data_IF_344068225076
#
_entry.id   IF_344068225076
#
_cell.length_a   1.000
_cell.length_b   1.000
_cell.length_c   1.000
_cell.angle_alpha   90.00
_cell.angle_beta   90.00
_cell.angle_gamma   90.00
#
_symmetry.space_group_name_H-M   'P 1'
#
loop_
_entity.id
_entity.type
_entity.pdbx_description
1 polymer ?
#
# COMPACT_ATOMS: atom_id res chain seq x y z
N UNK A 1 -25.01 13.12 -38.48
CA UNK A 1 -25.88 13.20 -37.54
C UNK A 1 -25.32 12.01 -36.69
N UNK A 2 -24.60 11.21 -36.72
CA UNK A 2 -24.16 9.95 -36.27
C UNK A 2 -22.57 10.34 -35.86
N UNK A 3 -21.96 11.29 -36.11
CA UNK A 3 -20.77 11.94 -35.97
C UNK A 3 -20.70 12.52 -33.99
N UNK A 4 -21.68 12.96 -33.92
CA UNK A 4 -22.13 13.22 -31.90
C UNK A 4 -21.49 12.20 -31.03
N UNK A 5 -22.33 11.07 -31.74
CA UNK A 5 -22.41 9.84 -30.82
C UNK A 5 -20.85 9.08 -30.82
N UNK A 6 -20.17 9.17 -31.88
CA UNK A 6 -18.88 8.28 -31.74
C UNK A 6 -18.07 8.76 -31.32
N UNK A 7 -18.06 10.10 -31.69
CA UNK A 7 -17.13 11.50 -30.35
C UNK A 7 -17.20 11.10 -28.86
N UNK A 8 -18.86 10.75 -28.62
CA UNK A 8 -18.77 10.41 -27.15
C UNK A 8 -18.42 9.31 -26.70
N UNK A 9 -18.53 7.82 -27.67
CA UNK A 9 -17.48 6.80 -27.27
C UNK A 9 -16.53 6.83 -27.10
N UNK A 10 -15.30 7.52 -27.90
CA UNK A 10 -14.75 8.17 -27.84
C UNK A 10 -13.60 8.78 -26.53
N UNK A 11 -14.25 9.29 -26.32
CA UNK A 11 -14.23 10.29 -24.90
C UNK A 11 -14.48 9.10 -23.86
N UNK A 12 -15.60 8.68 -23.69
CA UNK A 12 -15.59 7.65 -22.32
C UNK A 12 -14.55 6.67 -22.56
N UNK A 13 -14.30 6.03 -23.69
CA UNK A 13 -13.03 4.97 -23.60
C UNK A 13 -11.81 5.76 -23.31
N UNK A 14 -11.55 6.77 -23.30
CA UNK A 14 -10.36 7.48 -23.19
C UNK A 14 -10.28 7.74 -21.84
N UNK A 15 -11.28 8.28 -20.85
CA UNK A 15 -11.66 8.67 -19.39
C UNK A 15 -11.37 7.08 -18.43
N UNK A 16 -11.99 6.14 -19.24
CA UNK A 16 -12.14 4.68 -18.33
C UNK A 16 -10.49 4.26 -18.89
N UNK A 17 -9.84 4.57 -19.40
CA UNK A 17 -8.58 4.04 -20.09
C UNK A 17 -7.53 4.61 -18.74
N UNK A 18 -7.63 5.51 -18.64
CA UNK A 18 -6.27 6.43 -18.07
C UNK A 18 -6.57 6.56 -16.70
N UNK A 19 -7.75 6.93 -16.08
CA UNK A 19 -7.59 7.49 -14.75
C UNK A 19 -7.25 6.36 -13.11
N UNK A 20 -7.76 4.90 -13.70
CA UNK A 20 -7.75 4.25 -12.34
C UNK A 20 -6.21 3.62 -11.65
N UNK A 21 -5.21 3.55 -12.74
CA UNK A 21 -3.93 3.60 -11.88
C UNK A 21 -3.21 4.30 -11.48
N UNK A 22 -3.27 5.89 -11.98
CA UNK A 22 -2.27 6.76 -11.86
C UNK A 22 -2.97 7.32 -10.33
N UNK A 23 -3.73 7.05 -9.26
CA UNK A 23 -4.70 7.57 -8.56
C UNK A 23 -4.80 6.68 -7.60
N UNK A 24 -3.79 4.80 -7.79
CA UNK A 24 -4.35 4.44 -6.32
C UNK A 24 -3.16 4.91 -5.55
N UNK A 25 -3.62 4.58 -4.12
CA UNK A 25 -2.86 5.03 -3.14
C UNK A 25 -2.12 3.82 -2.32
N UNK A 26 -0.99 4.76 -2.15
CA UNK A 26 0.20 3.42 -1.10
C UNK A 26 -0.78 2.48 -0.10
N UNK A 27 -0.77 1.79 0.14
CA UNK A 27 -0.99 0.41 1.23
C UNK A 27 0.38 0.44 2.25
N UNK A 28 -0.10 0.98 3.21
CA UNK A 28 0.61 1.43 4.43
C UNK A 28 0.04 0.41 5.78
N UNK A 29 1.27 -0.77 6.53
CA UNK A 29 0.99 -1.55 6.71
C UNK A 29 1.86 -1.79 8.04
N UNK A 30 1.69 -1.47 9.43
CA UNK A 30 2.16 -1.54 10.79
C UNK A 30 2.08 -2.97 10.66
N UNK A 31 4.41 -3.46 10.94
CA UNK A 31 4.44 -4.95 10.94
C UNK A 31 5.02 -5.00 12.32
N UNK A 32 4.79 -4.09 13.31
CA UNK A 32 5.58 -4.27 14.00
C UNK A 32 4.35 -5.72 14.91
N UNK A 33 4.27 -5.94 16.30
CA UNK A 33 3.44 -6.82 17.43
C UNK A 33 2.04 -5.94 17.18
N UNK A 34 1.29 -6.54 17.79
CA UNK A 34 0.00 -6.33 17.90
C UNK A 34 -0.35 -5.42 18.91
N UNK A 35 0.96 -5.54 20.83
CA UNK A 35 1.07 -4.82 21.26
C UNK A 35 1.21 -3.55 21.37
N UNK A 36 2.81 -3.54 20.40
CA UNK A 36 3.22 -2.13 19.86
C UNK A 36 1.84 -1.37 19.24
N UNK A 37 1.32 -1.61 18.50
CA UNK A 37 0.12 -0.77 18.16
C UNK A 37 -0.57 -0.75 18.81
N UNK A 38 -1.44 -1.07 19.62
CA UNK A 38 -2.06 -0.81 20.79
C UNK A 38 -1.86 0.13 21.20
N UNK A 39 -0.56 0.45 22.01
CA UNK A 39 0.22 1.10 22.75
C UNK A 39 -0.07 2.37 21.84
N UNK A 40 0.16 2.60 20.25
CA UNK A 40 0.89 3.37 19.84
C UNK A 40 0.67 3.22 18.61
N UNK A 41 0.23 3.79 17.53
CA UNK A 41 -0.49 3.41 16.49
C UNK A 41 -0.34 4.76 15.19
N UNK A 42 -0.06 4.63 14.24
CA UNK A 42 -0.91 5.65 13.13
C UNK A 42 -2.78 5.07 12.62
N UNK A 43 -3.34 5.82 12.91
CA UNK A 43 -4.61 6.00 12.67
C UNK A 43 -5.18 5.89 11.35
N UNK A 44 -5.71 4.26 11.30
CA UNK A 44 -6.67 3.57 9.93
C UNK A 44 -5.10 2.78 9.06
N UNK A 45 -4.11 2.98 9.38
CA UNK A 45 -3.43 1.55 8.94
C UNK A 45 -3.63 0.11 9.70
N UNK A 46 -3.77 -1.12 8.61
CA UNK A 46 -3.91 -2.28 9.45
C UNK A 46 -2.25 -2.97 10.33
N UNK A 47 -2.31 -3.56 11.36
CA UNK A 47 -1.28 -3.91 11.78
C UNK A 47 -1.33 -5.76 11.46
N UNK A 48 -0.40 -5.65 11.01
CA UNK A 48 0.08 -7.36 10.74
C UNK A 48 1.33 -7.14 10.90
N UNK A 49 1.68 -7.96 11.90
CA UNK A 49 3.05 -8.46 12.48
C UNK A 49 4.06 -9.26 10.76
N UNK A 50 5.12 -8.74 11.52
CA UNK A 50 5.59 -9.08 10.45
C UNK A 50 5.87 -10.75 10.18
N UNK A 51 5.38 -11.69 10.98
CA UNK A 51 6.21 -13.06 10.57
C UNK A 51 4.25 -13.34 10.43
N UNK A 52 3.47 -12.75 10.70
CA UNK A 52 2.23 -12.96 10.19
C UNK A 52 1.53 -12.98 8.22
N UNK A 53 2.57 -11.99 8.77
CA UNK A 53 2.16 -11.12 7.06
C UNK A 53 1.93 -11.97 5.25
N UNK A 54 2.66 -13.07 5.73
CA UNK A 54 2.20 -14.28 4.52
C UNK A 54 1.03 -14.56 4.48
N UNK A 55 0.55 -15.05 5.72
CA UNK A 55 -1.05 -15.48 5.83
C UNK A 55 -2.11 -15.05 5.82
N UNK A 56 -1.42 -13.07 5.72
CA UNK A 56 -2.53 -11.84 5.67
C UNK A 56 -2.57 -11.15 4.81
N UNK A 57 -1.52 -11.39 3.40
CA UNK A 57 -1.38 -10.08 2.54
C UNK A 57 -1.82 -10.60 1.72
N UNK A 58 -2.43 -11.76 1.42
CA UNK A 58 -3.78 -11.79 -0.37
C UNK A 58 -4.99 -11.59 0.12
N UNK A 59 -5.24 -11.66 1.83
CA UNK A 59 -6.84 -11.11 1.45
C UNK A 59 -6.59 -9.79 1.58
N UNK A 60 -6.06 -9.48 2.60
CA UNK A 60 -5.32 -7.37 2.77
C UNK A 60 -5.34 -7.16 1.44
N UNK A 61 -4.50 -7.34 0.40
CA UNK A 61 -3.82 -6.79 -0.46
C UNK A 61 -3.18 -7.64 -1.41
N UNK A 62 -4.66 -7.91 -2.40
CA UNK A 62 -4.69 -9.37 -3.55
C UNK A 62 -3.83 -8.36 -4.61
N UNK A 63 -4.33 -7.49 -4.73
CA UNK A 63 -3.37 -6.73 -6.19
C UNK A 63 -1.80 -6.94 -5.50
N UNK A 64 -0.93 -7.94 -7.10
CA UNK A 64 0.67 -8.13 -6.18
C UNK A 64 0.89 -6.72 -6.79
N UNK A 65 0.86 -5.88 -7.45
CA UNK A 65 1.31 -4.74 -8.50
C UNK A 65 0.94 -3.37 -7.50
N UNK A 66 0.17 -3.73 -6.16
CA UNK A 66 -0.25 -1.91 -5.40
C UNK A 66 0.92 -1.92 -4.70
N UNK A 67 0.93 -0.58 -4.41
CA UNK A 67 2.13 -0.16 -3.75
C UNK A 67 2.17 -0.55 -2.51
N UNK A 68 2.64 -1.19 -1.36
CA UNK A 68 2.69 -1.54 -0.17
C UNK A 68 3.97 -0.99 0.51
N UNK A 69 3.90 0.12 1.36
CA UNK A 69 4.67 0.90 2.54
C UNK A 69 4.45 -0.30 3.81
N UNK A 70 5.61 -0.70 4.27
CA UNK A 70 5.73 -1.32 5.29
C UNK A 70 6.95 -0.61 6.50
N UNK A 71 6.36 -0.67 8.07
CA UNK A 71 6.96 -0.18 8.82
C UNK A 71 6.99 -0.80 9.72
N UNK A 72 7.97 -0.68 11.06
CA UNK A 72 8.17 -1.29 12.04
C UNK A 72 8.43 -0.29 13.36
N UNK A 73 9.39 -0.78 13.94
CA UNK A 73 9.48 0.08 15.09
C UNK A 73 11.10 0.93 14.79
N UNK A 74 11.96 0.05 13.90
CA UNK A 74 12.85 0.73 13.61
C UNK A 74 13.59 0.44 12.21
N UNK A 75 12.56 -0.48 11.40
CA UNK A 75 12.75 -1.03 10.23
C UNK A 75 13.49 -2.21 9.70
N UNK A 76 13.70 -3.25 10.95
CA UNK A 76 14.42 -4.51 10.49
C UNK A 76 13.42 -5.35 10.57
N UNK A 77 12.12 -5.26 11.32
CA UNK A 77 11.03 -6.33 10.80
C UNK A 77 9.89 -6.14 9.66
N UNK A 78 10.59 -4.62 9.34
CA UNK A 78 9.97 -4.54 8.24
C UNK A 78 10.90 -5.13 6.56
N UNK A 79 11.88 -5.09 7.00
CA UNK A 79 12.73 -5.53 6.45
C UNK A 79 12.61 -6.83 5.73
N UNK A 80 12.02 -8.16 7.11
CA UNK A 80 12.25 -8.87 6.55
C UNK A 80 11.21 -9.35 6.31
N UNK A 81 9.43 -8.43 6.37
CA UNK A 81 8.36 -8.73 5.79
C UNK A 81 8.27 -8.22 4.23
N UNK A 82 9.19 -7.31 4.22
CA UNK A 82 9.44 -6.87 2.72
C UNK A 82 9.88 -8.15 1.79
N UNK A 83 10.83 -9.10 2.21
CA UNK A 83 11.35 -9.67 1.19
C UNK A 83 10.29 -10.76 1.66
N UNK A 84 9.41 -11.42 2.42
CA UNK A 84 8.65 -12.47 2.48
C UNK A 84 7.32 -11.90 1.54
N UNK A 85 7.32 -10.52 1.17
CA UNK A 85 6.02 -10.17 0.41
C UNK A 85 6.99 -10.42 -1.60
N UNK A 86 8.11 -9.93 -1.28
CA UNK A 86 8.65 -10.11 -2.39
C UNK A 86 8.95 -11.47 -2.71
N UNK A 87 8.93 -12.30 -2.15
CA UNK A 87 8.94 -13.96 -2.84
C UNK A 87 7.95 -14.28 -2.93
N UNK A 88 6.83 -13.32 -2.20
CA UNK A 88 4.95 -13.91 -2.92
C UNK A 88 4.81 -14.03 -4.16
N UNK A 89 5.51 -12.69 -4.80
CA UNK A 89 5.43 -11.95 -5.79
C UNK A 89 5.04 -10.62 -5.89
N UNK A 90 4.82 -9.84 -4.15
CA UNK A 90 4.64 -8.74 -4.54
C UNK A 90 5.34 -7.30 -5.02
N UNK A 91 5.33 -6.61 -6.36
CA UNK A 91 6.43 -6.76 -6.98
C UNK A 91 6.82 -4.67 -6.75
N UNK A 92 6.35 -4.36 -6.13
CA UNK A 92 5.87 -2.72 -5.55
C UNK A 92 6.07 -2.07 -3.87
N UNK A 93 6.64 -3.07 -3.41
CA UNK A 93 6.97 -3.39 -1.81
C UNK A 93 8.34 -2.44 -1.08
N UNK A 94 8.14 -1.67 -0.10
CA UNK A 94 9.39 -0.87 0.39
C UNK A 94 9.28 -0.46 1.90
N UNK A 95 10.07 -0.45 2.28
CA UNK A 95 10.54 -0.45 4.07
C UNK A 95 10.53 1.38 4.61
N UNK A 96 9.73 1.61 4.97
CA UNK A 96 9.98 2.95 5.69
C UNK A 96 10.79 2.90 6.82
N UNK A 97 10.64 2.27 7.04
CA UNK A 97 12.12 2.56 8.17
C UNK A 97 11.03 2.15 9.54
N UNK A 98 11.12 3.18 10.72
CA UNK A 98 10.75 3.11 12.19
C UNK A 98 9.21 3.91 11.62
N UNK A 99 8.05 3.88 12.71
CA UNK A 99 7.21 4.54 12.72
C UNK A 99 6.79 6.13 12.86
N UNK A 100 7.88 6.40 13.35
CA UNK A 100 8.29 7.98 13.50
C UNK A 100 8.40 8.06 11.76
N UNK A 101 9.19 7.75 11.26
CA UNK A 101 9.73 7.74 9.98
C UNK A 101 8.84 7.90 8.74
N UNK A 102 7.79 7.01 9.19
CA UNK A 102 6.56 6.75 8.71
C UNK A 102 5.56 8.03 9.04
N UNK A 103 5.28 8.26 10.25
CA UNK A 103 4.92 9.57 10.32
C UNK A 103 5.07 11.26 9.73
N UNK A 104 6.71 10.57 9.78
CA UNK A 104 7.42 12.55 9.08
C UNK A 104 6.89 12.16 7.75
N UNK A 105 7.23 11.20 6.93
CA UNK A 105 7.03 10.63 5.43
C UNK A 105 5.38 11.11 4.99
N UNK A 106 4.06 11.39 5.79
CA UNK A 106 3.33 10.95 5.56
C UNK A 106 2.57 12.99 6.17
N UNK A 107 3.12 13.01 6.76
CA UNK A 107 2.81 14.56 7.65
C UNK A 107 2.55 15.80 6.02
N UNK A 108 1.60 16.18 6.63
CA UNK A 108 1.00 17.24 5.56
C UNK A 108 1.92 18.28 5.22
N UNK A 109 2.60 18.51 4.22
CA UNK A 109 3.56 19.77 3.60
C UNK A 109 3.17 21.13 5.13
N UNK A 110 3.86 21.73 5.56
CA UNK A 110 3.78 23.33 6.45
C UNK A 110 3.98 24.59 5.20
#
# INVERSE_FOLDING_TARGET
>A
MSQPLLVRLVLVLATALGAPAALAEARWIDVRSTWEHKLDSIPGDPNVPHDEIADAIGTLVPDKSSEIVLYCRSGGRADVAQQTLERLGYTNVRNAGGIDEARKERAPAS
#
